data_IF_878762577666
#
_entry.id   IF_878762577666
#
_cell.length_a   1.000
_cell.length_b   1.000
_cell.length_c   1.000
_cell.angle_alpha   90.00
_cell.angle_beta   90.00
_cell.angle_gamma   90.00
#
_symmetry.space_group_name_H-M   'P 1'
#
loop_
_entity.id
_entity.type
_entity.pdbx_description
1 polymer ?
#
# COMPACT_ATOMS: atom_id res chain seq x y z
N UNK A 1 11.41 17.41 39.64
CA UNK A 1 11.38 18.02 38.02
C UNK A 1 10.33 19.35 37.85
N UNK A 2 11.18 20.31 37.50
CA UNK A 2 10.92 21.54 37.36
C UNK A 2 10.24 22.17 36.37
N UNK A 3 8.67 22.38 36.60
CA UNK A 3 7.69 22.47 34.78
C UNK A 3 8.33 23.94 34.57
N UNK A 4 8.14 23.57 33.03
CA UNK A 4 8.74 24.72 32.26
C UNK A 4 7.80 26.44 32.62
N UNK A 5 5.96 26.28 33.14
CA UNK A 5 5.40 27.42 33.61
C UNK A 5 5.91 27.90 34.90
N UNK A 6 7.06 27.30 35.43
CA UNK A 6 7.71 27.89 36.92
C UNK A 6 8.66 28.58 36.57
N UNK A 7 9.19 28.43 35.34
CA UNK A 7 10.63 29.43 35.16
C UNK A 7 10.25 30.82 35.14
N UNK A 8 11.71 32.00 35.21
CA UNK A 8 11.27 33.06 35.59
C UNK A 8 11.09 33.30 34.08
N UNK A 9 10.07 35.19 34.48
CA UNK A 9 9.26 35.50 33.09
C UNK A 9 10.42 36.12 32.16
N UNK A 10 11.60 36.29 32.52
CA UNK A 10 12.59 36.66 31.57
C UNK A 10 13.12 35.23 30.79
N UNK A 11 13.35 34.45 31.25
CA UNK A 11 13.91 32.99 30.36
C UNK A 11 12.48 32.68 29.87
N UNK A 12 11.08 32.85 30.60
CA UNK A 12 10.18 31.96 29.27
C UNK A 12 9.92 33.12 28.42
N UNK A 13 10.41 34.40 28.10
CA UNK A 13 10.29 35.36 26.93
C UNK A 13 11.57 34.96 26.23
N UNK A 14 12.64 35.43 26.75
CA UNK A 14 14.09 34.13 26.23
C UNK A 14 13.63 33.00 25.30
N UNK A 15 13.10 32.12 25.75
CA UNK A 15 12.40 30.86 24.85
C UNK A 15 11.77 30.78 23.94
N UNK A 16 10.96 31.84 24.55
CA UNK A 16 9.51 32.34 23.18
C UNK A 16 10.32 32.71 22.17
N UNK A 17 11.49 33.52 22.38
CA UNK A 17 11.57 34.48 21.03
C UNK A 17 12.64 32.96 20.06
N UNK A 18 13.23 31.77 20.45
CA UNK A 18 13.43 30.72 19.17
C UNK A 18 11.96 30.06 19.20
N UNK A 19 10.76 29.99 19.58
CA UNK A 19 9.47 29.36 18.54
C UNK A 19 9.78 29.86 17.36
N UNK A 20 10.14 29.24 16.45
CA UNK A 20 10.00 28.88 15.15
C UNK A 20 8.27 29.26 14.56
N UNK A 21 7.80 29.72 13.44
CA UNK A 21 6.08 29.30 13.07
C UNK A 21 6.35 28.41 12.58
N UNK A 22 5.13 27.59 12.40
CA UNK A 22 5.32 25.67 11.91
C UNK A 22 5.25 26.01 10.68
N UNK A 23 6.83 25.50 9.88
CA UNK A 23 7.02 25.69 8.15
C UNK A 23 5.77 25.08 7.89
N UNK A 24 4.94 24.08 8.10
CA UNK A 24 3.87 23.62 7.05
C UNK A 24 2.90 23.21 8.04
N UNK A 25 1.79 22.49 7.35
CA UNK A 25 0.33 22.12 8.07
C UNK A 25 0.75 20.66 8.66
N UNK A 26 0.00 20.66 9.98
CA UNK A 26 -0.14 19.09 10.05
C UNK A 26 -1.47 18.58 9.69
N UNK A 27 -1.18 17.53 9.66
CA UNK A 27 -2.30 16.76 9.11
C UNK A 27 -3.74 16.61 9.89
N UNK A 28 -5.09 16.18 9.44
CA UNK A 28 -5.98 16.65 10.40
C UNK A 28 -6.30 15.26 11.61
N UNK A 29 -5.52 14.52 11.17
CA UNK A 29 -5.34 13.27 12.03
C UNK A 29 -4.54 13.43 13.54
N UNK A 30 -3.04 14.15 12.71
CA UNK A 30 -1.92 14.30 14.16
C UNK A 30 -1.92 15.85 15.00
N UNK A 31 -3.02 16.55 14.15
CA UNK A 31 -3.90 17.60 15.31
C UNK A 31 -4.59 16.65 15.97
N UNK A 32 -5.73 15.53 15.52
CA UNK A 32 -6.88 14.58 16.54
C UNK A 32 -5.95 14.44 17.53
N UNK A 33 -5.22 13.32 17.25
CA UNK A 33 -4.61 12.66 18.08
C UNK A 33 -3.39 13.32 18.91
N UNK A 34 -2.64 14.09 18.53
CA UNK A 34 -1.21 14.46 19.14
C UNK A 34 -1.91 15.82 20.38
N UNK A 35 -2.84 16.18 19.56
CA UNK A 35 -3.14 18.13 20.31
C UNK A 35 -4.16 17.59 20.99
N UNK A 36 -5.40 16.92 20.62
CA UNK A 36 -6.79 17.41 21.16
C UNK A 36 -6.85 15.62 21.96
N UNK A 37 -6.20 14.78 21.65
CA UNK A 37 -5.91 13.53 22.30
C UNK A 37 -7.12 12.47 22.12
N UNK A 38 -7.90 12.89 21.09
CA UNK A 38 -9.10 12.53 20.54
C UNK A 38 -8.74 11.14 19.60
N UNK A 39 -9.29 9.90 19.37
CA UNK A 39 -9.22 9.28 18.71
C UNK A 39 -9.36 8.78 17.36
N UNK A 40 -8.83 9.11 16.23
CA UNK A 40 -9.32 9.38 14.83
C UNK A 40 -9.73 8.12 14.54
N UNK A 41 -11.04 7.62 14.21
CA UNK A 41 -11.69 6.57 13.78
C UNK A 41 -11.89 6.65 11.86
N UNK A 42 -11.01 7.96 11.62
CA UNK A 42 -11.21 7.87 9.81
C UNK A 42 -10.89 6.24 9.24
N UNK A 43 -11.18 6.04 8.17
CA UNK A 43 -10.60 5.38 7.60
C UNK A 43 -9.00 5.29 6.73
N UNK A 44 -8.21 4.72 7.32
CA UNK A 44 -6.50 4.70 6.30
C UNK A 44 -6.28 3.73 5.24
N UNK A 45 -6.36 4.29 4.58
CA UNK A 45 -6.09 3.46 3.57
C UNK A 45 -5.06 1.79 3.70
N UNK A 46 -3.69 3.24 3.64
CA UNK A 46 -2.56 2.21 3.60
C UNK A 46 -2.51 1.34 5.06
N UNK A 47 -3.27 1.62 6.39
CA UNK A 47 -3.10 0.50 7.24
C UNK A 47 -4.08 -0.40 7.29
N UNK A 48 -5.11 -0.30 6.36
CA UNK A 48 -6.22 -1.16 6.12
C UNK A 48 -5.41 -2.40 4.91
N UNK A 49 -4.77 -1.82 4.01
CA UNK A 49 -4.04 -3.02 3.25
C UNK A 49 -2.79 -3.70 3.82
N UNK A 50 -2.33 -2.95 4.73
CA UNK A 50 -1.08 -3.89 5.69
C UNK A 50 -2.06 -5.32 6.51
N UNK A 51 -3.02 -4.44 7.12
CA UNK A 51 -3.23 -5.13 8.03
C UNK A 51 -4.20 -6.74 6.99
N UNK A 52 -4.54 -6.18 5.58
CA UNK A 52 -5.16 -7.06 4.62
C UNK A 52 -4.15 -8.15 4.39
N UNK A 53 -3.02 -7.92 3.81
CA UNK A 53 -1.94 -8.63 3.74
C UNK A 53 -1.22 -9.22 4.82
N UNK A 54 -1.44 -9.33 5.81
CA UNK A 54 -0.90 -9.53 7.29
C UNK A 54 -2.11 -10.49 7.36
N UNK A 55 -3.20 -10.35 7.37
CA UNK A 55 -4.38 -11.50 7.63
C UNK A 55 -4.21 -12.56 6.47
N UNK A 56 -4.18 -12.19 5.03
CA UNK A 56 -3.38 -13.00 3.69
C UNK A 56 -2.80 -13.96 4.20
N UNK A 57 -1.56 -13.74 4.44
CA UNK A 57 -0.05 -14.36 5.19
C UNK A 57 -0.35 -15.14 5.97
N UNK A 58 -1.37 -14.90 7.36
CA UNK A 58 -1.76 -15.98 8.30
C UNK A 58 -2.84 -16.83 8.07
N UNK A 59 -3.54 -16.85 7.16
CA UNK A 59 -4.87 -17.41 6.47
C UNK A 59 -4.21 -18.28 5.53
N UNK A 60 -3.64 -17.64 4.46
CA UNK A 60 -3.09 -17.89 2.89
C UNK A 60 -1.44 -17.98 2.88
N UNK A 61 -0.86 -18.78 3.91
CA UNK A 61 0.75 -18.29 3.49
C UNK A 61 1.60 -19.22 2.10
N UNK A 62 0.63 -20.06 1.69
CA UNK A 62 0.80 -20.64 0.28
C UNK A 62 0.54 -20.00 -0.76
N UNK A 63 -0.24 -18.87 -0.61
CA UNK A 63 -1.14 -18.12 -1.74
C UNK A 63 0.42 -16.90 -1.60
N UNK A 64 -0.06 -16.43 -0.05
CA UNK A 64 0.61 -14.64 -0.27
C UNK A 64 2.18 -15.10 0.69
N UNK A 65 3.33 -14.81 0.32
CA UNK A 65 4.21 -14.15 2.47
C UNK A 65 5.04 -13.65 2.07
N UNK A 66 5.03 -12.30 2.80
CA UNK A 66 6.53 -11.30 2.76
C UNK A 66 7.74 -11.68 2.34
N UNK A 67 8.63 -11.77 1.64
CA UNK A 67 9.86 -12.07 2.12
C UNK A 67 10.65 -11.39 3.04
N UNK A 68 10.19 -10.11 2.70
CA UNK A 68 11.25 -8.99 4.23
C UNK A 68 10.04 -8.46 4.51
N UNK A 69 9.54 -8.81 6.01
CA UNK A 69 8.90 -7.93 6.92
C UNK A 69 9.09 -6.54 7.10
N UNK A 70 10.27 -6.26 6.69
CA UNK A 70 11.02 -4.51 6.79
C UNK A 70 9.79 -3.39 5.86
N UNK A 71 9.89 -4.54 4.73
CA UNK A 71 8.77 -3.80 3.53
C UNK A 71 7.47 -3.13 4.34
N UNK A 72 6.94 -3.81 5.45
CA UNK A 72 6.12 -3.15 6.07
C UNK A 72 5.80 -1.88 6.80
N UNK A 73 7.05 -1.88 7.54
CA UNK A 73 7.51 -0.42 7.73
C UNK A 73 8.14 0.81 7.09
N UNK A 74 8.49 0.11 5.65
CA UNK A 74 9.37 1.00 5.20
C UNK A 74 8.18 1.58 4.03
N UNK A 75 7.09 0.91 3.62
CA UNK A 75 5.94 1.55 2.91
C UNK A 75 5.30 2.64 3.98
N UNK A 76 5.34 3.53 3.31
CA UNK A 76 5.10 4.87 3.83
C UNK A 76 4.12 6.03 2.62
N UNK A 77 3.55 6.84 3.15
CA UNK A 77 2.99 7.80 2.54
C UNK A 77 4.11 8.39 1.64
N UNK A 78 4.46 9.47 1.00
CA UNK A 78 5.30 10.48 0.30
C UNK A 78 4.81 11.56 1.61
N UNK A 79 5.73 12.36 1.98
CA UNK A 79 5.83 13.22 3.05
C UNK A 79 6.25 14.60 2.04
N UNK A 80 6.91 14.36 1.25
CA UNK A 80 7.62 15.76 0.26
C UNK A 80 7.29 15.10 -1.29
N UNK A 81 7.29 16.19 -2.13
CA UNK A 81 7.00 16.27 -3.01
C UNK A 81 8.28 15.64 -4.13
N UNK A 82 9.09 15.07 -3.48
CA UNK A 82 10.33 14.27 -3.90
C UNK A 82 9.31 13.56 -4.74
N UNK A 83 9.97 13.26 -6.04
CA UNK A 83 10.18 12.31 -7.02
C UNK A 83 10.28 11.24 -7.12
N UNK A 84 11.98 10.94 -6.56
CA UNK A 84 12.54 10.13 -5.59
C UNK A 84 11.70 9.12 -4.64
N UNK A 85 11.41 10.16 -3.85
CA UNK A 85 10.42 9.19 -2.85
C UNK A 85 9.30 8.53 -3.38
N UNK A 86 8.80 8.80 -4.03
CA UNK A 86 7.47 8.39 -4.64
C UNK A 86 8.22 7.34 -5.42
N UNK A 87 8.99 6.90 -6.06
CA UNK A 87 9.47 6.31 -6.94
C UNK A 87 9.78 4.78 -6.18
N UNK A 88 10.23 5.31 -5.15
CA UNK A 88 10.73 4.46 -3.77
C UNK A 88 9.73 3.61 -2.91
N UNK A 89 8.86 4.47 -2.83
CA UNK A 89 7.34 3.93 -2.36
C UNK A 89 6.08 3.29 -3.18
N UNK A 90 6.34 3.67 -4.67
CA UNK A 90 5.71 2.37 -5.43
C UNK A 90 6.64 1.19 -5.93
N UNK A 91 7.47 1.39 -6.01
CA UNK A 91 8.95 0.11 -5.45
C UNK A 91 8.50 -0.66 -4.74
N UNK A 92 8.34 -0.21 -2.84
CA UNK A 92 7.81 -0.73 -2.47
C UNK A 92 6.75 -1.06 -1.69
N UNK A 93 5.56 -0.98 -2.71
CA UNK A 93 4.22 -1.35 -3.05
C UNK A 93 3.81 -2.70 -3.75
N UNK A 94 4.91 -1.99 -4.97
CA UNK A 94 5.18 -3.39 -6.09
C UNK A 94 5.29 -4.90 -5.15
N UNK A 95 6.77 -4.20 -4.72
CA UNK A 95 7.30 -5.86 -4.04
C UNK A 95 6.71 -6.25 -2.88
N UNK A 96 5.32 -5.28 -2.19
CA UNK A 96 5.09 -5.76 -1.29
C UNK A 96 3.81 -6.54 -1.45
N UNK A 97 3.18 -6.14 -2.42
CA UNK A 97 2.07 -6.92 -2.85
C UNK A 97 2.28 -7.37 -4.19
N UNK A 98 2.87 -7.32 -5.29
CA UNK A 98 2.79 -8.29 -6.75
C UNK A 98 3.66 -9.39 -5.88
N UNK A 99 5.43 -9.25 -5.97
CA UNK A 99 6.17 -9.99 -5.81
C UNK A 99 6.27 -10.71 -4.53
N UNK A 100 4.92 -10.81 -3.47
CA UNK A 100 4.69 -11.04 -2.32
C UNK A 100 3.48 -12.70 -3.09
N UNK A 101 2.97 -12.35 -4.38
CA UNK A 101 2.19 -13.56 -4.49
C UNK A 101 3.11 -15.17 -4.98
N UNK A 102 2.85 -15.79 -4.43
CA UNK A 102 3.50 -17.23 -4.80
C UNK A 102 3.63 -17.82 -6.36
N UNK A 103 4.03 -17.62 -7.12
CA UNK A 103 3.82 -18.02 -8.64
C UNK A 103 3.77 -20.01 -8.63
N UNK A 104 4.76 -20.64 -7.85
CA UNK A 104 4.68 -22.15 -7.95
C UNK A 104 2.98 -22.32 -7.10
N UNK A 105 1.96 -22.15 -6.24
CA UNK A 105 0.66 -22.15 -5.96
C UNK A 105 0.20 -22.05 -6.99
N UNK A 106 0.09 -20.95 -7.65
CA UNK A 106 -0.57 -20.37 -8.69
C UNK A 106 -0.26 -21.09 -10.00
N UNK A 107 0.54 -21.93 -9.80
CA UNK A 107 1.56 -22.81 -11.09
C UNK A 107 0.42 -23.92 -10.80
N UNK A 108 0.61 -24.68 -9.89
CA UNK A 108 -0.26 -25.47 -9.27
C UNK A 108 -1.90 -25.43 -9.40
N UNK A 109 -2.34 -24.72 -9.32
CA UNK A 109 -3.75 -24.62 -9.44
C UNK A 109 -4.10 -24.35 -10.64
N UNK A 110 -3.26 -23.66 -11.71
CA UNK A 110 -3.63 -23.76 -13.15
C UNK A 110 -3.19 -24.70 -13.57
N UNK A 111 -2.25 -25.77 -12.96
CA UNK A 111 -2.13 -27.16 -13.76
C UNK A 111 -3.65 -27.83 -13.61
N UNK A 112 -3.98 -27.80 -12.11
CA UNK A 112 -5.09 -28.71 -11.85
C UNK A 112 -6.27 -28.52 -12.57
N UNK A 113 -6.47 -27.01 -12.77
CA UNK A 113 -7.22 -26.63 -13.84
C UNK A 113 -6.87 -26.29 -15.28
N UNK A 114 -6.00 -26.80 -15.88
CA UNK A 114 -5.95 -27.26 -17.27
C UNK A 114 -5.79 -25.86 -18.09
N UNK A 115 -5.47 -24.68 -17.03
CA UNK A 115 -5.21 -23.24 -17.49
C UNK A 115 -3.61 -22.77 -17.60
N UNK A 116 -2.53 -23.76 -17.06
CA UNK A 116 -1.31 -23.36 -16.67
C UNK A 116 -0.88 -22.45 -18.24
N UNK A 117 0.23 -21.51 -18.43
CA UNK A 117 0.99 -21.10 -19.57
C UNK A 117 2.00 -20.74 -18.96
N UNK A 118 2.94 -21.22 -19.85
CA UNK A 118 4.45 -20.93 -18.59
C UNK A 118 5.22 -19.51 -19.24
N UNK A 119 4.32 -18.95 -20.57
CA UNK A 119 4.79 -17.42 -21.29
C UNK A 119 3.66 -16.48 -20.29
N UNK A 120 3.32 -16.74 -19.27
CA UNK A 120 2.35 -15.78 -18.09
C UNK A 120 3.35 -15.26 -17.12
N UNK A 121 3.30 -14.00 -16.83
CA UNK A 121 3.48 -13.47 -15.90
C UNK A 121 2.70 -13.82 -14.68
N UNK A 122 2.77 -13.36 -13.11
CA UNK A 122 2.04 -13.60 -12.09
C UNK A 122 1.03 -13.38 -12.09
N UNK A 123 0.48 -11.89 -12.42
CA UNK A 123 -0.96 -11.25 -12.61
C UNK A 123 -1.44 -11.59 -13.83
N UNK A 124 -1.02 -12.06 -14.74
CA UNK A 124 -1.81 -12.76 -15.70
C UNK A 124 -1.92 -14.17 -15.84
N UNK A 125 -1.37 -15.04 -14.88
CA UNK A 125 -1.24 -16.04 -14.61
C UNK A 125 -2.75 -16.23 -13.46
N UNK A 126 -2.98 -15.05 -12.38
CA UNK A 126 -3.89 -15.27 -11.88
C UNK A 126 -5.54 -14.94 -12.30
N UNK A 127 -5.30 -14.09 -13.50
CA UNK A 127 -6.40 -13.58 -14.13
C UNK A 127 -6.75 -14.93 -14.95
N UNK A 128 -6.29 -15.68 -15.52
CA UNK A 128 -6.60 -16.66 -16.62
C UNK A 128 -7.16 -17.99 -15.34
N UNK A 129 -6.69 -17.99 -14.08
CA UNK A 129 -6.90 -19.27 -12.84
C UNK A 129 -8.64 -18.70 -12.45
N UNK A 130 -9.01 -17.56 -12.23
CA UNK A 130 -10.09 -16.72 -12.30
C UNK A 130 -11.26 -17.33 -13.49
N UNK A 131 -10.41 -16.09 -14.49
CA UNK A 131 -11.74 -16.97 -15.24
C UNK A 131 -12.05 -18.37 -15.54
N UNK A 132 -10.81 -19.27 -15.53
CA UNK A 132 -11.23 -20.84 -15.10
C UNK A 132 -12.12 -21.06 -14.09
N UNK A 133 -11.74 -20.30 -12.96
CA UNK A 133 -13.29 -20.29 -11.75
C UNK A 133 -14.46 -19.87 -12.36
N UNK A 134 -14.45 -19.51 -13.42
CA UNK A 134 -16.23 -18.57 -13.72
C UNK A 134 -16.68 -17.42 -13.25
N UNK A 135 -15.02 -16.95 -12.78
CA UNK A 135 -15.70 -15.33 -11.57
C UNK A 135 -16.11 -14.31 -13.07
N UNK A 136 -17.13 -13.80 -12.44
CA UNK A 136 -17.47 -12.49 -13.50
C UNK A 136 -16.20 -11.44 -13.94
N UNK A 137 -16.50 -10.99 -15.21
CA UNK A 137 -15.25 -10.62 -15.90
C UNK A 137 -15.16 -8.96 -15.23
N UNK A 138 -15.92 -8.43 -14.55
CA UNK A 138 -16.37 -7.12 -13.67
C UNK A 138 -15.38 -7.22 -12.40
N UNK A 139 -15.94 -8.07 -11.80
CA UNK A 139 -15.02 -9.10 -10.22
C UNK A 139 -13.51 -8.65 -11.10
N UNK A 140 -12.93 -9.84 -11.84
CA UNK A 140 -12.02 -10.25 -12.56
C UNK A 140 -11.05 -8.55 -12.85
N UNK A 141 -11.85 -7.67 -13.32
CA UNK A 141 -10.98 -6.44 -13.78
C UNK A 141 -10.60 -5.36 -12.13
N UNK A 142 -11.97 -5.57 -11.25
CA UNK A 142 -11.62 -5.17 -9.74
C UNK A 142 -10.32 -5.54 -9.24
N UNK A 143 -10.24 -7.18 -9.62
CA UNK A 143 -8.99 -7.76 -8.85
C UNK A 143 -7.50 -7.31 -9.34
N UNK A 144 -7.89 -7.34 -10.40
CA UNK A 144 -6.63 -6.82 -11.42
C UNK A 144 -6.09 -6.18 -11.63
N UNK A 145 -6.77 -4.87 -11.84
CA UNK A 145 -6.29 -3.88 -12.33
C UNK A 145 -5.80 -2.97 -11.42
N UNK A 146 -5.89 -2.78 -9.96
CA UNK A 146 -5.06 -2.04 -8.77
C UNK A 146 -3.62 -2.94 -9.05
N UNK A 147 -3.62 -4.22 -9.59
CA UNK A 147 -1.95 -5.19 -9.11
C UNK A 147 -1.15 -4.73 -10.78
N UNK A 148 -1.90 -4.47 -11.75
CA UNK A 148 -1.48 -4.05 -13.19
C UNK A 148 -0.91 -2.54 -13.27
N UNK A 149 -1.90 -1.93 -12.17
CA UNK A 149 -2.03 -0.14 -12.40
C UNK A 149 -0.55 -0.14 -11.53
N UNK A 150 -0.20 -0.93 -10.54
CA UNK A 150 1.23 -0.71 -9.81
C UNK A 150 1.94 -1.03 -10.44
N UNK A 151 2.02 -2.23 -11.13
CA UNK A 151 3.38 -2.84 -11.65
C UNK A 151 3.62 -2.14 -12.91
N UNK A 152 2.76 -1.84 -13.43
CA UNK A 152 3.13 -0.69 -14.64
C UNK A 152 3.68 0.67 -14.03
N UNK A 153 2.98 1.44 -13.07
CA UNK A 153 3.68 2.63 -12.73
C UNK A 153 4.93 2.06 -11.88
N UNK A 154 5.80 1.04 -11.29
CA UNK A 154 6.73 0.54 -10.83
C UNK A 154 7.73 0.60 -12.83
N UNK A 155 7.38 0.34 -12.95
CA UNK A 155 8.61 -0.34 -14.50
C UNK A 155 8.10 1.19 -14.82
N UNK A 156 7.33 2.30 -15.37
CA UNK A 156 7.41 3.20 -15.68
C UNK A 156 8.42 3.84 -15.42
N UNK A 157 8.64 4.19 -13.67
CA UNK A 157 9.36 4.66 -13.10
C UNK A 157 10.63 4.73 -13.01
N UNK A 158 10.84 3.65 -13.36
CA UNK A 158 12.30 2.70 -13.76
C UNK A 158 12.74 4.10 -15.24
N UNK A 159 12.04 4.50 -15.99
CA UNK A 159 12.65 5.33 -17.06
C UNK A 159 12.71 6.96 -16.83
N UNK A 160 13.84 7.27 -16.24
CA UNK A 160 14.16 8.63 -15.91
C UNK A 160 13.19 10.07 -16.62
N UNK A 161 13.06 10.35 -17.80
CA UNK A 161 12.09 10.65 -18.17
C UNK A 161 10.56 11.08 -17.97
N UNK A 162 10.10 9.82 -17.71
CA UNK A 162 8.85 10.14 -17.41
C UNK A 162 8.31 10.46 -16.02
N UNK A 163 9.19 9.54 -14.70
CA UNK A 163 8.36 10.02 -13.11
C UNK A 163 7.86 11.26 -13.24
N UNK A 164 8.27 12.75 -13.37
CA UNK A 164 7.74 14.03 -13.03
C UNK A 164 6.72 14.21 -13.97
N UNK A 165 5.86 13.30 -14.75
CA UNK A 165 4.34 13.37 -15.33
C UNK A 165 3.57 12.60 -14.12
N UNK A 166 4.05 11.72 -14.04
CA UNK A 166 3.25 10.99 -12.51
C UNK A 166 2.75 11.76 -11.65
N UNK A 167 2.67 11.80 -11.12
CA UNK A 167 2.70 12.89 -9.71
C UNK A 167 1.31 13.74 -9.95
N UNK A 168 0.99 14.01 -11.09
CA UNK A 168 -0.08 15.04 -11.46
C UNK A 168 -1.21 13.98 -12.00
N UNK A 169 -1.20 12.68 -12.29
CA UNK A 169 -1.88 11.84 -12.31
C UNK A 169 -2.95 10.62 -11.34
N UNK A 170 -1.73 10.64 -10.31
CA UNK A 170 -1.91 10.26 -9.13
C UNK A 170 -2.23 10.49 -8.16
N UNK A 171 -2.02 11.88 -7.73
CA UNK A 171 -2.71 12.39 -6.74
C UNK A 171 -3.87 12.45 -6.37
N UNK A 172 -4.47 11.29 -6.07
CA UNK A 172 -5.76 10.95 -5.07
C UNK A 172 -4.50 9.64 -4.42
N UNK A 173 -3.96 10.26 -3.51
CA UNK A 173 -2.77 9.42 -2.68
C UNK A 173 -3.77 8.46 -1.70
N UNK A 174 -5.11 8.30 -1.72
CA UNK A 174 -5.57 6.74 -1.20
C UNK A 174 -5.86 5.89 -2.20
N UNK A 175 -6.23 6.20 -3.12
CA UNK A 175 -7.35 5.67 -4.11
C UNK A 175 -6.54 4.19 -4.61
N UNK A 176 -5.33 3.88 -4.63
CA UNK A 176 -4.45 3.07 -4.92
C UNK A 176 -4.73 2.05 -4.07
N UNK A 177 -4.48 2.65 -2.24
CA UNK A 177 -4.05 1.78 -1.69
C UNK A 177 -6.18 1.00 -1.25
N UNK A 178 -6.56 1.72 -1.17
CA UNK A 178 -7.92 1.33 -1.13
C UNK A 178 -8.55 0.49 -2.25
N UNK A 179 -8.05 0.71 -3.62
CA UNK A 179 -8.49 -0.58 -4.47
C UNK A 179 -8.11 -1.69 -4.56
N UNK A 180 -6.60 -1.66 -3.77
CA UNK A 180 -5.79 -2.66 -3.78
C UNK A 180 -6.18 -3.66 -2.29
N UNK A 181 -7.11 -2.76 -1.22
CA UNK A 181 -7.27 -3.74 -0.06
C UNK A 181 -8.78 -4.27 0.00
N UNK A 182 -9.87 -3.47 -0.82
CA UNK A 182 -10.48 -4.32 -1.53
C UNK A 182 -10.28 -5.41 -2.89
N UNK A 183 -9.61 -5.56 -3.54
CA UNK A 183 -8.98 -6.35 -5.14
C UNK A 183 -8.37 -7.62 -3.68
N UNK A 184 -7.38 -6.99 -2.70
CA UNK A 184 -6.92 -8.63 -2.47
C UNK A 184 -8.22 -9.42 -0.90
N UNK A 185 -9.01 -8.33 -0.76
CA UNK A 185 -10.07 -9.49 0.06
C UNK A 185 -11.19 -10.11 -0.95
N UNK A 186 -11.37 -9.56 -2.08
CA UNK A 186 -11.90 -10.51 -2.75
C UNK A 186 -10.86 -11.39 -3.31
N UNK A 187 -9.65 -11.45 -3.98
CA UNK A 187 -8.87 -12.77 -3.96
C UNK A 187 -9.19 -13.67 -3.00
N UNK A 188 -9.05 -13.33 -1.69
CA UNK A 188 -9.02 -14.23 -0.23
C UNK A 188 -10.25 -14.79 -0.44
N UNK A 189 -11.91 -14.26 -0.77
CA UNK A 189 -12.87 -14.83 -0.89
C UNK A 189 -12.84 -16.06 -2.31
N UNK A 190 -12.32 -15.51 -3.31
CA UNK A 190 -12.62 -16.14 -4.27
C UNK A 190 -11.86 -17.42 -4.32
N UNK A 191 -10.43 -17.68 -4.28
CA UNK A 191 -9.71 -18.44 -3.79
C UNK A 191 -10.47 -19.69 -2.67
N UNK A 192 -11.14 -18.98 -1.71
CA UNK A 192 -11.57 -20.09 -0.61
C UNK A 192 -12.38 -21.21 -0.61
N UNK A 193 -13.18 -20.74 -2.17
CA UNK A 193 -14.51 -21.59 -2.37
C UNK A 193 -14.45 -22.76 -3.19
N UNK A 194 -12.77 -23.60 -3.15
CA UNK A 194 -12.52 -24.49 -3.91
C UNK A 194 -11.92 -25.09 -2.79
N UNK A 195 -13.02 -26.04 -1.85
CA UNK A 195 -13.02 -26.95 -1.12
C UNK A 195 -14.24 -27.61 -1.06
#
# INVERSE_FOLDING_TARGET
MTYLGQLPHSEQLYWKSYNEKPKGNISKKAYTTDFMGMWDLSYEPLSALKKALQELEQTRAELWSCANRKLYQQLNYPVTDSVKEWVDEIHTLDKLVVEGLKKSFLKEIATSMNCYDSKLGTIKLLKKILEAKGIDGHEINEIISPLEEIHFLRTKSDTPRKAGGLMSRTASKAVIPNSLDAALKRVFVNLKSGR
#
